data_IF_366648044158
#
_entry.id   IF_366648044158
#
_cell.length_a   1.000
_cell.length_b   1.000
_cell.length_c   1.000
_cell.angle_alpha   90.00
_cell.angle_beta   90.00
_cell.angle_gamma   90.00
#
_symmetry.space_group_name_H-M   'P 1'
#
loop_
_entity.id
_entity.type
_entity.pdbx_description
1 polymer ?
#
# COMPACT_ATOMS: atom_id res chain seq x y z
N UNK A 1 -23.76 64.58 -19.62
CA UNK A 1 -23.59 63.49 -18.66
C UNK A 1 -22.80 62.73 -19.60
N UNK A 2 -21.52 63.16 -18.82
CA UNK A 2 -20.50 62.04 -19.62
C UNK A 2 -19.79 61.12 -18.76
N UNK A 3 -19.66 60.05 -19.18
CA UNK A 3 -19.35 58.52 -18.52
C UNK A 3 -18.14 59.27 -17.64
N UNK A 4 -17.60 58.74 -16.64
CA UNK A 4 -16.76 58.94 -16.05
C UNK A 4 -15.27 58.04 -16.78
N UNK A 5 -14.49 59.08 -17.34
CA UNK A 5 -13.15 58.05 -18.12
C UNK A 5 -12.40 57.57 -16.70
N UNK A 6 -12.59 56.09 -16.24
CA UNK A 6 -12.01 55.64 -15.53
C UNK A 6 -10.18 55.75 -16.46
N UNK A 7 -9.44 56.70 -15.30
CA UNK A 7 -8.03 56.88 -15.22
C UNK A 7 -7.12 55.51 -16.13
N UNK A 8 -6.56 55.62 -17.27
CA UNK A 8 -5.70 55.02 -17.84
C UNK A 8 -4.74 54.30 -16.66
N UNK A 9 -4.16 53.17 -16.76
CA UNK A 9 -3.43 52.62 -15.39
C UNK A 9 -1.47 53.21 -15.84
N UNK A 10 -1.94 53.50 -14.50
CA UNK A 10 -0.10 54.34 -14.93
C UNK A 10 0.75 53.15 -14.95
N UNK A 11 1.61 53.71 -15.62
CA UNK A 11 3.04 52.66 -16.27
C UNK A 11 3.80 52.15 -14.97
N UNK A 12 2.88 52.73 -13.83
CA UNK A 12 4.48 52.45 -12.60
C UNK A 12 3.16 51.91 -11.48
N UNK A 13 2.52 50.88 -11.91
CA UNK A 13 1.58 49.74 -11.24
C UNK A 13 2.02 48.74 -11.49
N UNK A 14 2.58 47.92 -10.10
CA UNK A 14 3.40 46.63 -10.35
C UNK A 14 2.67 45.43 -10.62
N UNK A 15 2.51 44.91 -12.43
CA UNK A 15 1.75 43.92 -12.82
C UNK A 15 2.06 43.15 -12.14
N UNK A 16 1.41 42.34 -12.05
CA UNK A 16 1.81 40.77 -11.01
C UNK A 16 1.99 39.52 -12.37
N UNK A 17 3.14 39.71 -12.30
CA UNK A 17 4.29 38.98 -12.83
C UNK A 17 3.76 37.46 -12.66
N UNK A 18 2.80 36.83 -12.98
CA UNK A 18 2.69 35.31 -12.60
C UNK A 18 3.63 34.30 -12.87
N UNK A 19 4.48 34.14 -12.42
CA UNK A 19 5.61 32.85 -12.50
C UNK A 19 5.45 31.57 -12.49
N UNK A 20 4.48 31.22 -13.51
CA UNK A 20 3.70 29.92 -13.99
C UNK A 20 4.66 29.12 -13.71
N UNK A 21 5.28 28.49 -12.46
CA UNK A 21 5.77 26.80 -12.38
C UNK A 21 5.25 25.96 -11.72
N UNK A 22 5.16 25.19 -12.83
CA UNK A 22 4.24 23.94 -12.63
C UNK A 22 5.15 22.79 -12.16
N UNK A 23 4.66 23.09 -10.98
CA UNK A 23 5.33 21.97 -9.78
C UNK A 23 4.77 20.43 -10.10
N UNK A 24 4.85 19.47 -10.50
CA UNK A 24 4.26 18.55 -10.80
C UNK A 24 4.92 16.94 -9.84
N UNK A 25 3.77 17.70 -8.72
CA UNK A 25 3.63 16.72 -7.90
C UNK A 25 2.82 15.04 -8.16
N UNK A 26 3.83 14.16 -8.41
CA UNK A 26 2.96 12.59 -8.63
C UNK A 26 2.93 11.98 -7.50
N UNK A 27 1.33 12.60 -7.24
CA UNK A 27 0.41 11.40 -6.31
C UNK A 27 0.34 9.91 -6.43
N UNK A 28 1.57 9.23 -5.50
CA UNK A 28 1.89 7.75 -6.28
C UNK A 28 0.66 6.99 -4.99
N UNK A 29 -0.48 6.39 -5.77
CA UNK A 29 -1.62 6.04 -5.12
C UNK A 29 -0.78 4.61 -4.66
N UNK A 30 -0.53 4.25 -3.45
CA UNK A 30 0.29 3.23 -2.82
C UNK A 30 -0.44 1.79 -3.04
N UNK A 31 -0.21 0.79 -4.05
CA UNK A 31 -0.43 -0.37 -3.93
C UNK A 31 -0.72 -0.59 -2.58
N UNK A 32 -2.44 -1.81 -3.16
CA UNK A 32 -3.08 -2.19 -2.15
C UNK A 32 -2.31 -3.42 -1.51
N UNK A 33 -1.15 -3.95 -1.36
CA UNK A 33 -0.35 -4.71 -1.05
C UNK A 33 -0.63 -5.29 0.70
N UNK A 34 -1.53 -4.86 1.16
CA UNK A 34 -2.22 -5.54 2.10
C UNK A 34 -3.27 -6.71 1.70
N UNK A 35 -3.71 -6.33 0.45
CA UNK A 35 -5.39 -7.60 0.36
C UNK A 35 -3.83 -8.74 0.10
N UNK A 36 -2.89 -9.21 -0.80
CA UNK A 36 -2.36 -10.13 -0.99
C UNK A 36 -2.03 -10.89 0.48
N UNK A 37 -1.18 -9.70 1.10
CA UNK A 37 -0.48 -10.36 2.45
C UNK A 37 -1.56 -11.16 3.10
N UNK A 38 -3.11 -10.48 3.62
CA UNK A 38 -4.06 -10.97 4.22
C UNK A 38 -4.51 -12.74 3.53
N UNK A 39 -4.67 -12.83 1.88
CA UNK A 39 -5.15 -13.53 1.52
C UNK A 39 -4.41 -14.56 1.83
N UNK A 40 -2.72 -14.51 1.52
CA UNK A 40 -1.55 -15.15 1.66
C UNK A 40 -1.72 -15.93 3.57
N UNK A 41 -1.64 -14.93 4.21
CA UNK A 41 -2.08 -15.22 6.08
C UNK A 41 -3.37 -15.90 5.85
N UNK A 42 -4.47 -15.96 5.40
CA UNK A 42 -5.81 -16.75 5.56
C UNK A 42 -5.22 -18.28 4.84
N UNK A 43 -4.86 -18.46 3.83
CA UNK A 43 -4.31 -19.28 3.05
C UNK A 43 -3.87 -20.08 3.92
N UNK A 44 -2.21 -19.72 4.41
CA UNK A 44 -1.67 -20.39 5.55
C UNK A 44 -2.09 -20.97 7.02
N UNK A 45 -3.02 -20.40 7.44
CA UNK A 45 -4.18 -20.47 8.36
C UNK A 45 -4.73 -22.05 7.78
N UNK A 46 -5.26 -21.92 7.34
CA UNK A 46 -6.75 -23.34 6.38
C UNK A 46 -5.00 -24.28 6.28
N UNK A 47 -4.32 -24.02 5.68
CA UNK A 47 -2.80 -25.10 5.48
C UNK A 47 -2.85 -25.67 7.09
N UNK A 48 -2.53 -24.73 7.76
CA UNK A 48 -2.23 -24.95 9.16
C UNK A 48 -3.14 -25.84 9.72
N UNK A 49 -4.55 -25.36 9.84
CA UNK A 49 -5.44 -26.54 9.98
C UNK A 49 -5.62 -27.87 9.56
N UNK A 50 -5.44 -27.73 8.02
CA UNK A 50 -5.59 -29.23 7.69
C UNK A 50 -4.46 -30.01 8.18
N UNK A 51 -3.13 -29.20 8.01
CA UNK A 51 -1.84 -30.11 8.64
C UNK A 51 -2.11 -30.57 10.01
N UNK A 52 -2.80 -29.79 10.95
CA UNK A 52 -2.58 -30.49 12.40
C UNK A 52 -4.43 -31.45 12.76
N UNK A 53 -4.94 -31.11 11.79
CA UNK A 53 -6.37 -32.17 12.38
C UNK A 53 -6.51 -33.14 11.43
N UNK A 54 -5.69 -32.80 10.19
CA UNK A 54 -5.88 -34.05 9.18
C UNK A 54 -5.24 -35.71 9.35
N UNK A 55 -3.94 -35.39 10.29
CA UNK A 55 -3.31 -36.15 10.69
C UNK A 55 -3.42 -36.73 12.33
N UNK A 56 -4.26 -37.90 12.84
CA UNK A 56 -4.06 -38.61 13.82
C UNK A 56 -2.73 -38.45 14.27
N UNK A 57 -2.73 -38.29 15.94
CA UNK A 57 -1.14 -39.19 16.20
C UNK A 57 -0.81 -37.88 17.06
N UNK A 58 -1.05 -36.56 17.16
CA UNK A 58 -0.68 -35.16 17.38
C UNK A 58 -1.04 -35.45 18.92
N UNK A 59 -1.33 -36.14 19.63
CA UNK A 59 -2.16 -36.20 21.31
C UNK A 59 -1.03 -37.26 21.98
N UNK A 60 -0.14 -38.43 21.14
CA UNK A 60 0.99 -39.20 20.83
C UNK A 60 2.26 -38.48 21.73
N UNK A 61 2.64 -39.10 22.85
CA UNK A 61 4.11 -38.89 23.05
C UNK A 61 5.27 -38.89 21.53
N UNK A 62 5.62 -37.41 21.71
CA UNK A 62 6.24 -36.95 20.39
C UNK A 62 8.22 -37.63 21.05
N UNK A 63 7.94 -38.45 19.66
CA UNK A 63 9.62 -39.48 19.43
C UNK A 63 10.71 -38.41 19.25
N UNK A 64 10.50 -37.21 19.10
CA UNK A 64 11.55 -36.46 19.16
C UNK A 64 11.89 -35.31 20.22
N UNK A 65 10.99 -34.89 21.11
CA UNK A 65 10.90 -34.35 22.42
C UNK A 65 10.75 -34.96 23.49
N UNK A 66 10.07 -36.44 23.82
CA UNK A 66 9.63 -37.36 24.67
C UNK A 66 8.35 -36.00 25.49
N UNK A 67 8.02 -35.73 24.64
CA UNK A 67 6.94 -34.05 25.54
C UNK A 67 5.26 -34.66 24.36
N UNK A 68 3.82 -34.70 25.24
CA UNK A 68 3.20 -34.39 24.55
C UNK A 68 2.51 -33.05 24.04
N UNK A 69 2.46 -32.55 22.58
CA UNK A 69 1.68 -31.48 23.36
C UNK A 69 0.47 -31.90 22.56
N UNK A 70 -0.70 -30.67 23.03
CA UNK A 70 -1.83 -30.43 22.67
C UNK A 70 -2.24 -29.93 21.43
N UNK A 71 -3.34 -30.23 20.27
CA UNK A 71 -3.41 -30.07 19.53
C UNK A 71 -3.26 -28.46 18.97
N UNK A 72 -4.26 -27.54 19.99
CA UNK A 72 -3.96 -26.44 19.68
C UNK A 72 -2.28 -25.82 19.68
N UNK A 73 -1.52 -26.63 20.53
CA UNK A 73 -0.11 -26.09 20.66
C UNK A 73 1.03 -26.49 19.26
N UNK A 74 0.43 -27.28 18.80
CA UNK A 74 0.71 -27.93 17.62
C UNK A 74 0.60 -26.85 16.15
N UNK A 75 -0.84 -26.77 16.15
CA UNK A 75 -1.49 -25.76 15.69
C UNK A 75 -0.92 -24.22 15.71
N UNK A 76 -0.78 -24.11 17.02
CA UNK A 76 0.22 -22.96 16.95
C UNK A 76 1.45 -22.93 16.10
N UNK A 77 2.30 -23.28 16.58
CA UNK A 77 3.54 -23.74 15.85
C UNK A 77 3.45 -23.64 14.21
N UNK A 78 2.96 -24.53 13.87
CA UNK A 78 2.66 -24.95 12.77
C UNK A 78 2.27 -23.58 11.87
N UNK A 79 1.32 -22.75 12.80
CA UNK A 79 0.65 -21.75 11.78
C UNK A 79 1.41 -20.78 11.67
N UNK A 80 2.05 -20.51 12.60
CA UNK A 80 3.09 -19.86 12.63
C UNK A 80 4.26 -19.31 11.26
N UNK A 81 4.55 -21.04 11.14
CA UNK A 81 5.56 -21.38 9.66
C UNK A 81 5.08 -20.97 8.59
N UNK A 82 2.99 -21.77 8.31
CA UNK A 82 2.49 -21.40 7.18
C UNK A 82 2.11 -20.56 6.93
N UNK A 83 1.40 -19.05 8.25
CA UNK A 83 0.79 -18.03 8.13
C UNK A 83 2.11 -16.88 7.77
N UNK A 84 3.37 -17.29 8.06
CA UNK A 84 4.43 -16.21 7.97
C UNK A 84 5.21 -16.57 6.29
N UNK A 85 5.01 -17.77 5.95
CA UNK A 85 5.30 -18.36 4.72
C UNK A 85 4.18 -17.72 3.61
N UNK A 86 3.00 -17.67 4.06
CA UNK A 86 1.22 -17.37 3.31
C UNK A 86 1.90 -16.05 2.85
N UNK A 87 2.00 -15.55 4.20
CA UNK A 87 2.36 -13.92 4.11
C UNK A 87 3.28 -13.32 3.04
N UNK A 88 5.07 -14.05 2.91
CA UNK A 88 5.37 -13.92 2.17
C UNK A 88 5.46 -13.75 0.64
N UNK A 89 4.79 -15.27 -0.03
CA UNK A 89 4.33 -15.40 -0.81
C UNK A 89 3.21 -14.49 -1.22
N UNK A 90 2.28 -14.25 -0.55
CA UNK A 90 1.36 -13.24 -1.10
C UNK A 90 2.00 -11.66 -1.37
N UNK A 91 2.71 -11.66 -0.31
CA UNK A 91 3.37 -10.43 -0.87
C UNK A 91 4.28 -10.31 -1.78
N UNK A 92 5.38 -11.06 -1.94
CA UNK A 92 5.63 -11.53 -3.17
C UNK A 92 4.94 -11.54 -4.97
N UNK A 93 4.04 -11.69 -4.57
CA UNK A 93 3.18 -12.31 -6.19
C UNK A 93 2.86 -10.76 -5.98
N UNK A 94 2.00 -10.07 -4.81
CA UNK A 94 2.11 -8.28 -5.17
C UNK A 94 3.13 -7.83 -5.44
N UNK A 95 3.69 -8.00 -5.17
CA UNK A 95 5.94 -6.97 -5.85
C UNK A 95 5.36 -7.13 -7.20
N UNK A 96 5.44 -8.66 -7.53
CA UNK A 96 5.78 -9.25 -9.06
C UNK A 96 4.25 -8.29 -9.95
N UNK A 97 3.51 -8.39 -9.37
CA UNK A 97 2.09 -7.92 -9.89
C UNK A 97 2.28 -6.23 -9.77
N UNK A 98 2.81 -5.82 -8.92
CA UNK A 98 2.86 -4.21 -9.04
C UNK A 98 4.22 -3.98 -9.83
N UNK A 99 5.12 -4.57 -9.81
CA UNK A 99 6.62 -4.11 -10.62
C UNK A 99 6.04 -4.44 -12.02
N UNK A 100 5.18 -5.27 -12.80
CA UNK A 100 4.75 -5.78 -14.27
C UNK A 100 4.14 -4.37 -14.45
N UNK A 101 2.73 -4.02 -13.54
CA UNK A 101 1.63 -3.11 -14.13
C UNK A 101 1.59 -2.02 -13.53
N UNK A 102 2.83 -1.48 -12.44
CA UNK A 102 3.02 -0.41 -12.13
C UNK A 102 3.91 0.71 -13.33
N UNK A 103 4.50 -0.31 -14.04
CA UNK A 103 4.74 0.08 -15.42
C UNK A 103 3.88 1.02 -16.46
N UNK A 104 3.05 0.44 -16.25
CA UNK A 104 1.46 0.77 -17.33
C UNK A 104 0.79 1.95 -16.39
N UNK A 105 0.96 2.13 -15.33
CA UNK A 105 -0.45 3.22 -14.51
C UNK A 105 -0.29 4.38 -14.84
N UNK A 106 -0.72 5.37 -15.75
CA UNK A 106 -0.99 6.80 -15.84
C UNK A 106 -0.83 7.83 -15.08
N UNK A 107 0.55 8.53 -15.64
CA UNK A 107 0.73 9.68 -14.96
C UNK A 107 -0.85 10.54 -14.87
N UNK A 108 -1.15 11.07 -13.63
CA UNK A 108 -2.35 12.06 -13.79
C UNK A 108 -1.46 13.53 -13.62
N UNK A 109 -1.30 14.52 -13.95
CA UNK A 109 -0.45 15.67 -13.89
C UNK A 109 -1.95 16.66 -12.97
N UNK A 110 -1.59 16.84 -11.87
CA UNK A 110 -2.19 17.91 -11.00
C UNK A 110 -1.66 18.99 -11.21
N UNK A 111 -2.14 19.94 -11.72
CA UNK A 111 -1.86 21.66 -11.88
C UNK A 111 -2.32 22.01 -10.76
N UNK A 112 -1.52 22.99 -10.01
CA UNK A 112 -1.81 23.48 -8.76
C UNK A 112 -0.71 25.08 -8.81
N UNK A 113 -1.59 26.19 -9.17
CA UNK A 113 -1.43 27.32 -8.73
C UNK A 113 -1.52 27.90 -7.49
N UNK A 114 -0.34 28.64 -6.72
CA UNK A 114 -0.04 29.12 -5.91
C UNK A 114 0.08 31.25 -6.63
N UNK A 115 -0.45 31.66 -5.97
CA UNK A 115 -0.15 32.90 -6.05
C UNK A 115 0.54 33.76 -5.07
N UNK A 116 1.70 34.39 -5.03
CA UNK A 116 2.75 35.14 -4.19
C UNK A 116 2.43 36.30 -4.41
N UNK A 117 2.15 37.16 -3.36
CA UNK A 117 2.23 38.61 -3.41
C UNK A 117 3.64 38.99 -3.20
N UNK A 118 4.35 40.06 -3.75
CA UNK A 118 5.43 40.56 -3.32
C UNK A 118 5.11 41.93 -2.57
N UNK A 119 5.83 42.07 -1.82
CA UNK A 119 5.54 43.45 -0.85
C UNK A 119 6.11 44.82 -1.11
#
# INVERSE_FOLDING_TARGET
>A
MSLPQDPAPSADEPRPVIDEQIVTVTVRRAPKYAVFLVAGGIIGVIVAAILTFSFSGVDELSPNTGVVYSPMQVFGFVGLICVSAGVLLGGLVALVLDRTIGSRTREVTADRERARYLD
#
